data_IF_781105180351
#
_entry.id   IF_781105180351
#
_cell.length_a   1.000
_cell.length_b   1.000
_cell.length_c   1.000
_cell.angle_alpha   90.00
_cell.angle_beta   90.00
_cell.angle_gamma   90.00
#
_symmetry.space_group_name_H-M   'P 1'
#
loop_
_entity.id
_entity.type
_entity.pdbx_description
1 polymer ?
#
# COMPACT_ATOMS: atom_id res chain seq x y z
N UNK A 1 -23.35 -11.00 -9.00
CA UNK A 1 -22.54 -10.60 -9.90
C UNK A 1 -21.87 -9.85 -8.60
N UNK A 2 -20.85 -10.14 -7.83
CA UNK A 2 -20.85 -10.02 -6.10
C UNK A 2 -19.49 -10.11 -6.08
N UNK A 3 -19.56 -9.20 -5.16
CA UNK A 3 -18.02 -8.76 -4.45
C UNK A 3 -16.55 -9.34 -4.83
N UNK A 4 -16.70 -10.30 -5.20
CA UNK A 4 -15.12 -10.92 -5.72
C UNK A 4 -14.81 -9.41 -7.18
N UNK A 5 -15.67 -8.97 -7.93
CA UNK A 5 -15.68 -7.87 -8.91
C UNK A 5 -14.74 -6.73 -8.12
N UNK A 6 -15.42 -6.32 -7.19
CA UNK A 6 -15.32 -4.95 -6.46
C UNK A 6 -14.04 -5.24 -5.75
N UNK A 7 -13.76 -6.73 -5.25
CA UNK A 7 -12.02 -6.83 -4.47
C UNK A 7 -11.07 -7.02 -6.05
N UNK A 8 -11.35 -7.59 -6.88
CA UNK A 8 -10.36 -7.48 -8.23
C UNK A 8 -10.34 -5.73 -8.67
N UNK A 9 -11.17 -4.98 -8.47
CA UNK A 9 -10.88 -3.34 -9.20
C UNK A 9 -10.01 -2.65 -7.46
N UNK A 10 -10.34 -2.92 -6.36
CA UNK A 10 -9.63 -2.83 -5.27
C UNK A 10 -8.04 -3.14 -5.43
N UNK A 11 -8.16 -4.25 -5.51
CA UNK A 11 -6.70 -4.84 -5.97
C UNK A 11 -5.78 -4.04 -6.57
N UNK A 12 -6.49 -4.02 -8.57
CA UNK A 12 -6.04 -3.31 -9.39
C UNK A 12 -5.65 -2.00 -9.06
N UNK A 13 -6.55 -0.86 -8.55
CA UNK A 13 -6.18 0.30 -8.02
C UNK A 13 -4.99 0.52 -7.10
N UNK A 14 -4.93 -0.36 -6.31
CA UNK A 14 -4.39 -0.09 -5.02
C UNK A 14 -2.55 -0.59 -5.82
N UNK A 15 -2.57 -1.45 -7.11
CA UNK A 15 -1.65 -2.00 -7.46
C UNK A 15 -1.03 -0.69 -8.31
N UNK A 16 -1.48 -0.44 -9.13
CA UNK A 16 -1.23 0.52 -10.48
C UNK A 16 -0.74 2.00 -9.38
N UNK A 17 -2.00 2.59 -8.51
CA UNK A 17 -1.77 3.95 -7.77
C UNK A 17 -1.80 3.96 -6.38
N UNK A 18 -0.81 3.58 -5.96
CA UNK A 18 -0.36 2.94 -4.46
C UNK A 18 -0.54 4.39 -3.48
N UNK A 19 -0.97 5.55 -4.15
CA UNK A 19 -0.79 6.56 -3.37
C UNK A 19 -2.70 7.17 -3.73
N UNK A 20 -3.49 6.32 -4.00
CA UNK A 20 -4.35 6.45 -4.26
C UNK A 20 -5.50 6.60 -3.23
N UNK A 21 -6.14 7.52 -2.52
CA UNK A 21 -6.87 8.03 -1.16
C UNK A 21 -7.75 7.05 -1.14
N UNK A 22 -8.34 6.43 -0.31
CA UNK A 22 -9.36 5.73 0.36
C UNK A 22 -10.47 6.18 1.05
N UNK A 23 -11.67 6.10 0.64
CA UNK A 23 -12.81 6.66 1.72
C UNK A 23 -13.67 5.67 1.84
N UNK A 24 -13.89 5.06 3.04
CA UNK A 24 -14.91 3.96 3.85
C UNK A 24 -16.27 5.15 4.25
N UNK A 25 -17.82 4.14 3.14
CA UNK A 25 -18.67 4.67 3.19
C UNK A 25 -19.77 3.54 3.34
N UNK A 26 -20.43 4.03 4.52
CA UNK A 26 -21.78 3.11 4.58
C UNK A 26 -22.70 3.30 3.89
N UNK A 27 -23.09 4.51 2.94
CA UNK A 27 -23.66 4.48 2.55
C UNK A 27 -24.00 3.42 0.68
N UNK A 28 -22.87 2.87 0.39
CA UNK A 28 -22.31 2.39 -0.31
C UNK A 28 -22.31 0.67 -0.25
N UNK A 29 -23.15 -0.11 -0.95
CA UNK A 29 -22.96 -1.73 -0.75
C UNK A 29 -21.91 -2.32 -1.33
N UNK A 30 -21.89 -3.01 -0.51
CA UNK A 30 -20.27 -4.01 -0.88
C UNK A 30 -19.88 -4.40 -1.93
N UNK A 31 -21.17 -4.54 -2.63
CA UNK A 31 -20.71 -4.53 -3.74
C UNK A 31 -20.81 -3.88 -5.22
N UNK A 32 -20.66 -2.49 -4.44
CA UNK A 32 -20.23 -1.51 -5.40
C UNK A 32 -19.21 -0.54 -4.79
N UNK A 33 -18.60 0.31 -5.55
CA UNK A 33 -16.81 0.72 -5.72
C UNK A 33 -17.17 2.36 -6.33
N UNK A 34 -17.03 3.26 -5.86
CA UNK A 34 -16.51 4.45 -6.64
C UNK A 34 -15.21 4.72 -6.94
N UNK A 35 -14.80 5.31 -8.12
CA UNK A 35 -13.35 5.80 -8.47
C UNK A 35 -13.73 7.17 -8.74
N UNK A 36 -13.67 7.70 -7.62
CA UNK A 36 -12.73 9.55 -8.56
C UNK A 36 -11.95 9.87 -8.57
N UNK A 37 -11.65 10.56 -9.46
CA UNK A 37 -10.18 11.20 -9.51
C UNK A 37 -10.12 13.03 -9.44
N UNK A 38 -9.36 12.96 -8.30
CA UNK A 38 -9.04 14.92 -8.44
C UNK A 38 -8.00 15.30 -8.36
N UNK A 39 -7.76 15.99 -9.34
CA UNK A 39 -6.64 16.50 -9.87
C UNK A 39 -5.59 15.17 -10.17
N UNK A 40 -4.61 15.11 -9.80
CA UNK A 40 -3.79 13.79 -9.74
C UNK A 40 -3.86 13.09 -9.09
N UNK A 41 -4.81 13.27 -7.90
CA UNK A 41 -5.07 12.31 -6.74
C UNK A 41 -6.43 11.40 -7.49
N UNK A 42 -5.77 9.76 -7.09
CA UNK A 42 -6.95 9.09 -7.47
C UNK A 42 -7.99 8.60 -5.98
N UNK A 43 -9.52 8.71 -5.75
CA UNK A 43 -9.99 8.69 -4.53
C UNK A 43 -11.15 7.60 -4.58
N UNK A 44 -10.44 5.95 -4.29
CA UNK A 44 -11.59 4.99 -4.14
C UNK A 44 -12.23 5.01 -3.08
N UNK A 45 -13.84 5.02 -3.24
CA UNK A 45 -14.55 4.68 -2.24
C UNK A 45 -15.46 3.54 -2.03
N UNK A 46 -15.40 2.84 -1.21
CA UNK A 46 -15.82 1.54 -1.06
C UNK A 46 -16.28 1.43 0.39
N UNK A 47 -16.99 0.45 0.40
CA UNK A 47 -17.99 -0.59 1.93
C UNK A 47 -16.92 -0.15 2.96
N UNK A 48 -16.86 -0.15 4.25
CA UNK A 48 -15.67 -0.18 5.15
C UNK A 48 -15.51 -2.04 5.48
N UNK A 49 -16.28 -2.68 5.30
CA UNK A 49 -15.88 -4.13 5.41
C UNK A 49 -14.59 -4.23 4.67
N UNK A 50 -14.12 -3.59 3.91
CA UNK A 50 -13.06 -3.64 2.97
C UNK A 50 -11.81 -2.84 3.33
N UNK A 51 -12.11 -2.40 4.61
CA UNK A 51 -10.82 -2.26 5.36
C UNK A 51 -9.84 -3.06 6.07
N UNK A 52 -10.30 -3.97 6.22
CA UNK A 52 -9.07 -4.87 6.67
C UNK A 52 -8.35 -5.47 5.57
N UNK A 53 -8.66 -5.62 4.09
CA UNK A 53 -7.97 -6.28 3.11
C UNK A 53 -7.51 -4.96 2.30
N UNK A 54 -8.10 -3.60 2.46
CA UNK A 54 -7.08 -2.63 1.61
C UNK A 54 -5.92 -2.47 3.13
N UNK A 55 -6.00 -2.63 3.97
CA UNK A 55 -5.10 -2.29 5.10
C UNK A 55 -3.48 -3.72 4.79
N UNK A 56 -4.58 -4.84 4.36
CA UNK A 56 -3.33 -5.73 4.15
C UNK A 56 -2.83 -5.24 2.12
N UNK A 57 -3.50 -4.93 1.67
CA UNK A 57 -2.50 -4.68 0.53
C UNK A 57 -1.87 -3.47 0.25
N UNK A 58 -1.67 -2.54 1.09
CA UNK A 58 -1.15 -1.44 1.55
C UNK A 58 0.20 -1.89 2.13
N UNK A 59 0.25 -2.59 3.17
CA UNK A 59 1.37 -3.33 3.74
C UNK A 59 2.31 -3.90 2.51
N UNK A 60 1.24 -4.83 1.70
CA UNK A 60 2.45 -5.77 0.78
C UNK A 60 2.93 -4.33 -0.36
N UNK A 61 2.25 -3.18 -0.49
CA UNK A 61 2.66 -2.14 -1.96
C UNK A 61 3.90 -1.65 -0.93
N UNK A 62 3.68 -1.21 0.01
CA UNK A 62 4.87 -0.60 1.01
C UNK A 62 5.63 -1.57 1.91
N UNK A 63 6.63 -2.24 1.56
CA UNK A 63 7.00 -2.95 2.67
C UNK A 63 7.70 -1.64 3.24
N UNK A 64 7.15 -2.34 5.13
CA UNK A 64 7.75 -0.71 5.50
C UNK A 64 9.13 -0.85 5.18
N UNK A 65 9.94 -0.04 5.33
CA UNK A 65 11.39 0.44 5.02
C UNK A 65 11.60 0.37 7.37
N UNK A 66 11.24 -0.51 7.75
CA UNK A 66 11.01 -1.21 8.72
C UNK A 66 11.48 -2.38 9.27
N UNK A 67 12.95 -2.72 8.37
CA UNK A 67 13.56 -3.60 9.54
C UNK A 67 15.47 -3.37 8.70
N UNK A 68 16.10 -2.65 9.89
CA UNK A 68 17.23 -2.46 10.15
C UNK A 68 18.20 -2.72 8.65
N UNK A 69 19.03 -1.72 8.54
CA UNK A 69 20.30 -1.62 7.89
C UNK A 69 21.37 -2.66 8.43
N UNK A 70 21.75 -3.71 7.98
CA UNK A 70 22.63 -4.72 8.65
C UNK A 70 23.92 -3.84 7.80
N UNK A 71 24.47 -2.57 8.95
CA UNK A 71 25.25 -1.97 8.90
C UNK A 71 26.25 -2.41 9.43
N UNK A 72 26.84 -3.97 9.29
CA UNK A 72 27.20 -4.84 10.06
C UNK A 72 28.70 -3.95 10.71
N UNK A 73 28.70 -3.99 12.03
CA UNK A 73 30.25 -3.55 12.39
C UNK A 73 30.86 -4.90 12.43
N UNK A 74 31.39 -4.50 11.10
CA UNK A 74 32.81 -5.57 10.72
C UNK A 74 34.09 -4.76 10.89
N UNK A 75 34.94 -4.84 12.21
CA UNK A 75 36.01 -4.56 12.41
C UNK A 75 36.74 -6.06 11.17
N UNK A 76 37.89 -5.38 10.78
CA UNK A 76 39.28 -5.46 10.49
C UNK A 76 39.74 -4.69 9.77
N UNK A 77 41.06 -4.01 10.11
CA UNK A 77 42.34 -4.31 9.80
C UNK A 77 42.79 -3.84 8.45
N UNK A 78 43.52 -2.97 8.44
CA UNK A 78 44.57 -2.41 7.35
C UNK A 78 45.44 -1.49 8.26
N UNK A 79 46.77 -1.90 8.29
CA UNK A 79 48.09 -1.47 8.93
C UNK A 79 48.36 -0.40 7.44
N UNK A 80 48.80 0.66 7.67
CA UNK A 80 49.69 1.61 6.42
C UNK A 80 50.28 2.49 7.05
N UNK A 81 51.79 1.78 7.28
CA UNK A 81 52.93 2.77 7.42
C UNK A 81 52.90 3.97 6.97
N UNK A 82 53.94 4.95 7.65
CA UNK A 82 54.81 6.03 6.86
C UNK A 82 54.04 7.41 6.62
N UNK A 83 55.05 8.65 6.73
CA UNK A 83 56.39 8.53 7.06
C UNK A 83 56.90 9.31 8.11
#
# INVERSE_FOLDING_TARGET
MTTERTLATIRRVLTDSPAADIRFVEAITTDSHLLSTHGQTHILFVHPEYRELVDELRQVTHPAESSAGPGGTTGTSEHSKEP
#
